data_IF_738962249024
#
_entry.id   IF_738962249024
#
_cell.length_a   1.000
_cell.length_b   1.000
_cell.length_c   1.000
_cell.angle_alpha   90.00
_cell.angle_beta   90.00
_cell.angle_gamma   90.00
#
_symmetry.space_group_name_H-M   'P 1'
#
loop_
_entity.id
_entity.type
_entity.pdbx_description
1 polymer ?
#
# COMPACT_ATOMS: atom_id res chain seq x y z
N UNK A 1 -1.38 -5.85 5.99
CA UNK A 1 -0.81 -6.12 7.44
C UNK A 1 -1.96 -6.87 7.60
N UNK A 2 -3.12 -6.22 7.94
CA UNK A 2 -4.77 -7.57 8.33
C UNK A 2 -4.89 -8.17 6.75
N UNK A 3 -5.05 -7.48 5.67
CA UNK A 3 -5.46 -8.21 4.20
C UNK A 3 -4.24 -9.45 3.79
N UNK A 4 -3.39 -9.69 4.23
CA UNK A 4 -2.34 -9.56 3.51
C UNK A 4 -2.40 -10.83 4.78
N UNK A 5 -2.64 -11.01 6.29
CA UNK A 5 -2.85 -12.50 7.10
C UNK A 5 -3.93 -12.88 6.54
N UNK A 6 -5.13 -12.32 6.20
CA UNK A 6 -6.87 -13.40 6.05
C UNK A 6 -6.48 -13.73 4.75
N UNK A 7 -5.81 -13.24 3.65
CA UNK A 7 -5.48 -14.19 2.61
C UNK A 7 -4.37 -15.46 2.68
N UNK A 8 -3.32 -14.60 3.56
CA UNK A 8 -2.43 -16.02 3.96
C UNK A 8 -3.60 -17.38 4.56
N UNK A 9 -4.20 -17.19 5.31
CA UNK A 9 -5.19 -18.21 6.08
C UNK A 9 -6.08 -19.08 4.59
N UNK A 10 -6.44 -18.10 3.64
CA UNK A 10 -6.72 -18.67 2.54
C UNK A 10 -5.30 -19.75 1.21
N UNK A 11 -4.46 -19.20 1.92
CA UNK A 11 -3.25 -19.95 0.75
C UNK A 11 -2.77 -19.35 0.10
N UNK A 12 -2.77 -17.89 0.43
CA UNK A 12 -2.64 -17.38 -0.63
C UNK A 12 -1.48 -16.55 -0.67
N UNK A 13 -0.52 -16.52 -1.38
CA UNK A 13 1.13 -15.44 -1.43
C UNK A 13 0.71 -13.93 -1.43
N UNK A 14 0.52 -13.68 -0.08
CA UNK A 14 0.35 -12.10 -0.03
C UNK A 14 1.17 -11.51 0.86
N UNK A 15 1.66 -10.42 0.46
CA UNK A 15 2.57 -9.56 0.31
C UNK A 15 1.92 -7.98 0.75
N UNK A 16 2.09 -7.09 2.12
CA UNK A 16 1.50 -5.84 1.96
C UNK A 16 3.00 -4.90 1.59
N UNK A 17 2.77 -4.17 0.72
CA UNK A 17 3.28 -3.25 -0.16
C UNK A 17 2.89 -1.77 0.69
N UNK A 18 4.32 -0.68 0.61
CA UNK A 18 3.79 0.72 0.63
C UNK A 18 4.71 1.33 -0.12
N UNK A 19 4.40 2.96 -0.94
CA UNK A 19 4.95 4.05 -1.15
C UNK A 19 5.08 4.86 -0.40
N UNK A 20 5.87 5.62 -0.64
CA UNK A 20 6.76 6.71 -0.02
C UNK A 20 6.22 8.50 -0.86
N UNK A 21 5.22 9.26 -0.21
CA UNK A 21 5.63 9.90 -0.71
C UNK A 21 6.26 10.97 -0.54
N UNK A 22 6.93 12.00 -1.72
CA UNK A 22 8.20 13.26 -1.82
C UNK A 22 7.59 14.36 -0.94
N UNK A 23 8.51 14.78 -0.68
CA UNK A 23 8.17 16.38 0.22
C UNK A 23 8.24 17.52 -1.16
N UNK A 24 9.19 17.11 -2.62
CA UNK A 24 9.29 18.71 -3.07
C UNK A 24 9.27 17.74 -4.69
N UNK A 25 8.84 18.82 -5.77
CA UNK A 25 9.34 18.38 -7.17
C UNK A 25 10.83 18.62 -7.20
N UNK A 26 12.04 18.96 -6.52
CA UNK A 26 13.26 19.74 -6.93
C UNK A 26 14.03 19.42 -6.44
N UNK A 27 14.08 18.06 -4.97
CA UNK A 27 15.14 17.70 -3.95
C UNK A 27 15.47 16.35 -3.74
N UNK A 28 16.75 16.05 -3.17
CA UNK A 28 17.50 15.00 -3.74
C UNK A 28 17.08 13.54 -2.83
N UNK A 29 16.61 12.45 -3.61
CA UNK A 29 16.47 11.59 -4.01
C UNK A 29 16.34 10.22 -3.50
N UNK A 30 15.43 9.14 -3.14
CA UNK A 30 15.44 8.29 -3.99
C UNK A 30 13.62 8.02 -4.94
N UNK A 31 13.55 7.85 -6.28
CA UNK A 31 12.23 7.46 -6.57
C UNK A 31 11.37 6.86 -6.16
N UNK A 32 10.21 6.19 -6.69
CA UNK A 32 9.32 6.93 -7.65
C UNK A 32 8.17 7.00 -6.80
N UNK A 33 7.28 7.78 -7.33
CA UNK A 33 5.77 8.04 -6.98
C UNK A 33 4.84 6.79 -6.75
N UNK A 34 3.98 6.71 -6.42
CA UNK A 34 3.24 4.81 -5.69
C UNK A 34 1.74 4.54 -5.81
N UNK A 35 0.95 5.73 -5.44
CA UNK A 35 -0.51 5.88 -6.08
C UNK A 35 -0.81 6.73 -6.87
N UNK A 36 -1.04 6.94 -8.30
CA UNK A 36 -1.59 8.07 -9.12
C UNK A 36 -3.56 8.10 -8.61
N UNK A 37 -3.61 8.91 -7.74
CA UNK A 37 -4.73 9.50 -8.09
C UNK A 37 -5.14 10.38 -9.41
N UNK A 38 -6.40 10.89 -9.06
CA UNK A 38 -6.60 11.93 -10.73
C UNK A 38 -5.72 13.38 -10.62
N UNK A 39 -5.67 13.57 -9.25
CA UNK A 39 -5.12 14.94 -9.04
C UNK A 39 -3.48 14.94 -8.92
N UNK A 40 -2.92 14.15 -7.89
CA UNK A 40 -1.67 13.85 -7.62
C UNK A 40 -1.37 12.53 -7.20
N UNK A 41 0.13 12.10 -6.91
CA UNK A 41 0.63 11.43 -5.94
C UNK A 41 0.37 11.17 -4.57
N UNK A 42 0.11 9.79 -3.98
CA UNK A 42 -0.55 9.87 -2.42
C UNK A 42 0.70 8.69 -1.90
N UNK A 43 1.23 8.92 -0.57
CA UNK A 43 1.28 7.86 0.34
C UNK A 43 0.57 6.52 0.11
N UNK A 44 0.84 5.70 -0.01
CA UNK A 44 -0.27 4.95 0.12
C UNK A 44 0.15 3.35 0.43
N UNK A 45 -0.66 2.51 0.73
CA UNK A 45 -0.29 0.74 1.03
C UNK A 45 -1.30 0.17 0.30
N UNK A 46 -1.00 -1.24 0.06
CA UNK A 46 -1.95 -2.32 -0.57
C UNK A 46 -1.77 -3.25 -0.55
N UNK A 47 -1.93 -4.44 -0.90
CA UNK A 47 -1.17 -5.77 -0.78
C UNK A 47 -1.14 -6.12 -1.95
N UNK A 48 0.20 -7.11 -2.82
CA UNK A 48 0.29 -7.77 -3.93
C UNK A 48 0.06 -9.12 -3.50
N UNK A 49 -0.76 -9.96 -4.13
CA UNK A 49 -1.45 -11.41 -3.95
C UNK A 49 -0.85 -12.12 -5.36
N UNK A 50 0.32 -13.16 -5.84
CA UNK A 50 0.02 -13.44 -6.69
C UNK A 50 0.45 -12.33 -7.66
N UNK A 51 0.02 -11.82 -8.79
CA UNK A 51 0.09 -11.07 -10.25
C UNK A 51 -0.95 -10.01 -9.94
N UNK A 52 -1.15 -9.88 -9.04
CA UNK A 52 -2.40 -8.45 -8.67
C UNK A 52 -2.74 -7.89 -7.43
N UNK A 53 -2.53 -6.82 -7.51
CA UNK A 53 -2.67 -5.81 -6.48
C UNK A 53 -4.10 -5.68 -5.54
N UNK A 54 -4.41 -5.95 -4.86
CA UNK A 54 -5.55 -5.87 -4.35
C UNK A 54 -5.12 -4.75 -3.04
N UNK A 55 -6.23 -3.79 -2.84
CA UNK A 55 -6.16 -2.48 -2.57
C UNK A 55 -7.42 -1.96 -2.15
N UNK A 56 -8.30 -1.98 -1.14
CA UNK A 56 -9.52 -2.10 0.08
C UNK A 56 -9.27 -0.35 0.73
N UNK A 57 -8.56 0.13 0.56
CA UNK A 57 -8.53 1.72 0.93
C UNK A 57 -8.23 2.79 -0.12
N UNK A 58 -7.60 2.30 -1.41
CA UNK A 58 -8.43 3.56 -2.97
C UNK A 58 -9.31 4.17 -3.18
N UNK A 59 -10.51 4.08 -1.67
CA UNK A 59 -11.68 4.72 -2.25
C UNK A 59 -10.99 6.13 -1.35
N UNK A 60 -10.60 6.43 -0.37
CA UNK A 60 -9.39 7.57 -0.01
C UNK A 60 -8.86 8.96 -0.85
N UNK A 61 -8.70 8.16 -2.20
CA UNK A 61 -8.85 9.18 -2.82
C UNK A 61 -9.57 9.16 -4.42
N UNK A 62 -11.03 8.56 -4.12
CA UNK A 62 -11.76 8.85 -5.20
C UNK A 62 -11.71 7.40 -6.31
N UNK A 63 -11.05 6.19 -5.83
CA UNK A 63 -11.28 5.09 -6.61
C UNK A 63 -12.34 4.07 -5.99
N UNK A 64 -12.94 2.97 -6.54
CA UNK A 64 -13.52 2.19 -6.06
C UNK A 64 -13.04 1.69 -4.95
N UNK A 65 -13.84 1.23 -3.65
CA UNK A 65 -14.05 0.45 -2.57
C UNK A 65 -13.32 -0.75 -2.31
N UNK A 66 -12.87 -1.10 -3.97
CA UNK A 66 -11.84 -2.35 -3.97
C UNK A 66 -11.27 -2.86 -4.89
N UNK A 67 -10.17 -2.30 -5.29
CA UNK A 67 -9.25 -2.24 -6.21
C UNK A 67 -8.52 -4.02 -6.62
N UNK A 68 -8.87 -4.83 -7.51
CA UNK A 68 -8.31 -5.82 -7.96
C UNK A 68 -7.92 -5.95 -9.27
N UNK A 69 -6.62 -5.56 -9.62
CA UNK A 69 -5.84 -5.16 -10.61
C UNK A 69 -4.85 -5.83 -11.46
N UNK A 70 -4.12 -5.76 -12.45
CA UNK A 70 -2.56 -6.48 -12.80
C UNK A 70 -1.45 -5.66 -11.39
N UNK A 71 -0.39 -6.17 -11.11
CA UNK A 71 0.63 -5.92 -10.46
C UNK A 71 1.57 -5.01 -11.17
N UNK A 72 1.10 -5.13 -12.47
CA UNK A 72 1.84 -4.17 -13.57
C UNK A 72 1.11 -2.52 -13.83
N UNK A 73 0.17 -2.37 -12.85
CA UNK A 73 -0.34 -1.15 -13.18
C UNK A 73 -0.12 -0.31 -12.45
N UNK A 74 0.42 0.27 -13.52
CA UNK A 74 0.99 2.17 -13.25
C UNK A 74 0.93 3.11 -12.50
N UNK A 75 -0.17 3.20 -11.94
CA UNK A 75 -0.80 4.13 -10.94
C UNK A 75 -0.36 3.44 -9.12
N UNK A 76 0.28 2.25 -9.19
CA UNK A 76 0.78 1.75 -8.40
C UNK A 76 2.12 1.63 -8.70
N UNK A 77 3.25 1.84 -7.31
CA UNK A 77 4.34 2.10 -7.76
C UNK A 77 4.92 1.50 -6.06
N UNK A 78 5.59 0.45 -6.14
CA UNK A 78 6.25 0.30 -4.98
C UNK A 78 7.78 0.92 -4.07
N UNK A 79 8.15 1.35 -3.14
CA UNK A 79 9.06 1.97 -2.34
C UNK A 79 9.68 0.86 -1.97
N UNK A 80 11.21 0.74 -2.20
CA UNK A 80 12.21 -0.16 -1.18
C UNK A 80 12.04 -0.56 0.21
N UNK A 81 11.52 0.32 0.67
CA UNK A 81 11.24 0.74 2.40
C UNK A 81 10.20 1.08 2.95
N UNK A 82 9.66 0.65 3.99
CA UNK A 82 8.41 1.73 4.43
C UNK A 82 9.16 2.83 5.28
N UNK A 83 8.90 3.59 5.46
CA UNK A 83 10.07 5.54 5.76
C UNK A 83 8.60 5.70 7.27
N UNK A 84 7.41 4.98 7.20
CA UNK A 84 6.72 5.26 8.86
C UNK A 84 7.84 5.16 9.99
N UNK A 85 7.45 6.40 10.23
CA UNK A 85 7.85 6.68 11.81
C UNK A 85 7.22 5.03 12.43
N UNK A 86 8.52 4.82 13.32
CA UNK A 86 8.45 3.67 14.15
C UNK A 86 6.95 3.46 15.03
N UNK A 87 6.71 4.14 15.64
CA UNK A 87 5.41 4.79 16.47
C UNK A 87 4.21 4.62 15.20
N UNK A 88 3.91 4.57 14.27
CA UNK A 88 3.00 4.73 13.48
C UNK A 88 2.74 3.43 12.91
N UNK A 89 4.53 2.95 12.76
CA UNK A 89 4.47 1.19 12.33
C UNK A 89 4.24 0.51 13.50
N UNK A 90 4.54 0.63 14.25
CA UNK A 90 3.63 -0.38 15.81
C UNK A 90 2.11 0.45 16.38
N UNK A 91 1.34 1.49 15.33
CA UNK A 91 0.02 1.78 16.12
C UNK A 91 -0.64 0.65 14.87
N UNK A 92 -0.31 0.55 13.51
CA UNK A 92 -1.07 -0.29 12.57
C UNK A 92 -1.30 -1.84 12.73
N UNK A 93 0.21 -1.71 13.27
CA UNK A 93 0.21 -3.53 13.86
C UNK A 93 -0.60 -3.89 14.97
N UNK A 94 -0.52 -3.49 15.82
CA UNK A 94 -1.76 -2.86 17.06
C UNK A 94 -3.14 -3.20 16.41
N UNK A 95 -3.49 -1.70 15.39
CA UNK A 95 -4.90 -2.43 14.92
C UNK A 95 -5.02 -3.36 13.98
N UNK A 96 -4.22 -4.00 13.31
CA UNK A 96 -4.39 -5.00 12.53
C UNK A 96 -4.68 -6.42 13.52
N UNK A 97 -3.56 -6.78 14.63
CA UNK A 97 -4.16 -7.49 15.71
C UNK A 97 -5.55 -7.54 16.75
N UNK A 98 -5.78 -6.05 16.52
CA UNK A 98 -7.18 -6.12 17.31
C UNK A 98 -8.25 -6.39 16.53
N UNK A 99 -8.37 -6.45 15.41
CA UNK A 99 -9.14 -6.33 14.23
C UNK A 99 -9.22 -7.94 13.66
N UNK A 100 -8.01 -9.05 13.69
CA UNK A 100 -7.88 -10.25 13.28
C UNK A 100 -6.57 -10.63 14.28
N UNK A 101 -6.90 -11.46 15.40
CA UNK A 101 -5.61 -11.65 16.23
C UNK A 101 -5.43 -12.94 15.98
#
# INVERSE_FOLDING_TARGET
>A
MFLARVLAVEGLDASWQSGTPRLSHEGPEPGDFVFLSDTNWQSHAWVECGNLIVDVTADQFGAPPVVVISRHDRRYSKGDRDTALPEFVRARERAGDEIWP
#
